data_IF_206558838561
#
_entry.id   IF_206558838561
#
_cell.length_a   1.000
_cell.length_b   1.000
_cell.length_c   1.000
_cell.angle_alpha   90.00
_cell.angle_beta   90.00
_cell.angle_gamma   90.00
#
_symmetry.space_group_name_H-M   'P 1'
#
loop_
_entity.id
_entity.type
_entity.pdbx_description
1 polymer ?
#
# COMPACT_ATOMS: atom_id res chain seq x y z
N UNK A 1 -72.57 -2.03 8.06
CA UNK A 1 -72.90 -1.18 7.35
C UNK A 1 -72.96 0.47 7.75
N UNK A 2 -72.12 0.96 6.87
CA UNK A 2 -72.20 2.38 6.81
C UNK A 2 -71.39 2.97 7.86
N UNK A 3 -70.12 3.59 8.23
CA UNK A 3 -69.72 4.76 7.12
C UNK A 3 -69.91 6.15 7.81
N UNK A 4 -68.83 7.11 7.81
CA UNK A 4 -68.54 8.64 7.63
C UNK A 4 -67.61 8.44 9.13
N UNK A 5 -66.07 9.18 9.10
CA UNK A 5 -65.60 9.79 7.84
C UNK A 5 -65.67 11.21 8.71
N UNK A 6 -64.32 12.03 9.19
CA UNK A 6 -63.63 13.12 8.23
C UNK A 6 -63.37 14.55 9.81
N UNK A 7 -61.98 14.34 9.76
CA UNK A 7 -61.03 15.27 9.69
C UNK A 7 -61.37 16.62 10.44
N UNK A 8 -60.25 17.03 11.53
CA UNK A 8 -59.76 18.22 11.46
C UNK A 8 -58.66 18.94 12.44
N UNK A 9 -57.83 19.43 11.15
CA UNK A 9 -56.49 20.22 11.26
C UNK A 9 -56.60 21.61 12.82
N UNK A 10 -55.23 21.50 13.95
CA UNK A 10 -54.42 22.56 13.67
C UNK A 10 -53.44 22.59 14.97
N UNK A 11 -52.04 22.81 14.98
CA UNK A 11 -50.99 23.34 15.16
C UNK A 11 -51.51 23.99 17.08
N UNK A 12 -50.15 23.98 18.02
CA UNK A 12 -49.74 25.07 18.23
C UNK A 12 -48.52 24.28 19.32
N UNK A 13 -47.15 24.94 18.55
CA UNK A 13 -45.96 25.47 19.18
C UNK A 13 -45.57 24.67 20.91
N UNK A 14 -44.32 24.01 20.85
CA UNK A 14 -43.33 24.78 21.17
C UNK A 14 -43.60 24.84 23.55
N UNK A 15 -42.46 24.13 24.10
CA UNK A 15 -41.76 24.07 25.34
C UNK A 15 -40.48 23.09 25.35
N UNK A 16 -39.56 23.18 25.39
CA UNK A 16 -38.13 23.64 26.09
C UNK A 16 -38.27 22.38 27.37
N UNK A 17 -36.98 22.19 27.83
CA UNK A 17 -36.47 21.03 28.92
C UNK A 17 -35.47 20.06 28.49
N UNK A 18 -34.59 20.38 27.63
CA UNK A 18 -33.38 20.40 28.25
C UNK A 18 -32.99 18.74 29.00
N UNK A 19 -32.42 18.04 28.42
CA UNK A 19 -31.65 17.18 29.11
C UNK A 19 -30.73 16.06 28.28
N UNK A 20 -29.09 16.89 28.68
CA UNK A 20 -28.34 15.59 28.40
C UNK A 20 -27.37 16.08 27.05
N UNK A 21 -26.74 16.92 26.84
CA UNK A 21 -26.10 17.10 25.85
C UNK A 21 -24.74 17.28 26.90
N UNK A 22 -24.17 16.01 27.41
CA UNK A 22 -23.27 16.33 28.22
C UNK A 22 -22.30 14.74 27.69
N UNK A 23 -21.52 14.94 26.49
CA UNK A 23 -20.11 14.50 26.64
C UNK A 23 -19.80 14.89 24.90
N UNK A 24 -19.29 15.45 24.83
CA UNK A 24 -18.62 16.58 24.28
C UNK A 24 -17.71 18.05 24.65
N UNK A 25 -16.23 17.84 24.81
CA UNK A 25 -15.90 18.77 25.65
C UNK A 25 -15.27 18.12 27.24
N UNK A 26 -14.39 17.66 26.96
CA UNK A 26 -13.11 17.73 27.97
C UNK A 26 -11.83 17.34 27.75
N UNK A 27 -10.65 17.93 26.91
CA UNK A 27 -9.59 17.64 26.31
C UNK A 27 -9.09 19.28 25.95
N UNK A 28 -9.58 20.28 26.77
CA UNK A 28 -8.56 21.59 26.65
C UNK A 28 -8.20 22.23 27.87
N UNK A 29 -7.81 21.77 28.96
CA UNK A 29 -6.99 22.40 29.96
C UNK A 29 -5.25 21.25 30.68
N UNK A 30 -4.47 21.76 30.02
CA UNK A 30 -3.21 21.90 30.34
C UNK A 30 -2.32 22.82 29.45
N UNK A 31 -2.64 23.89 29.85
CA UNK A 31 -1.16 25.15 30.19
C UNK A 31 -1.85 25.93 30.89
N UNK A 32 -1.46 26.46 31.64
CA UNK A 32 0.27 26.91 32.08
C UNK A 32 0.39 27.09 33.20
N UNK A 33 2.01 27.22 33.40
CA UNK A 33 2.45 27.69 34.73
C UNK A 33 3.90 26.76 35.18
N UNK A 34 4.92 27.11 34.70
CA UNK A 34 5.98 26.79 35.81
C UNK A 34 6.76 28.03 35.21
N UNK A 35 7.00 28.99 35.56
CA UNK A 35 7.82 29.95 35.62
C UNK A 35 9.32 29.67 36.25
N UNK A 36 10.24 29.92 35.27
CA UNK A 36 11.80 30.95 35.61
C UNK A 36 12.48 30.01 36.78
N UNK A 37 14.12 29.53 36.56
CA UNK A 37 14.96 30.29 36.66
C UNK A 37 16.06 29.71 35.45
N UNK A 38 17.10 30.83 35.18
CA UNK A 38 17.84 30.91 34.38
C UNK A 38 19.22 30.76 34.22
N UNK A 39 19.66 29.68 34.45
CA UNK A 39 21.41 29.83 34.33
C UNK A 39 22.29 30.48 33.25
N UNK A 40 22.76 31.11 32.94
CA UNK A 40 24.33 31.43 32.56
C UNK A 40 25.13 30.58 32.14
N UNK A 41 24.90 30.91 30.77
CA UNK A 41 26.81 30.26 30.49
C UNK A 41 27.01 31.42 29.14
N UNK A 42 27.83 31.79 29.87
CA UNK A 42 28.82 33.12 28.86
C UNK A 42 29.23 32.69 27.18
N UNK A 43 28.97 33.62 26.44
CA UNK A 43 29.60 34.00 25.18
C UNK A 43 30.71 34.37 25.11
N UNK A 44 31.80 33.43 24.72
CA UNK A 44 32.74 34.15 23.96
C UNK A 44 32.88 34.37 21.81
N UNK A 45 33.04 35.51 22.22
CA UNK A 45 32.86 36.26 20.66
C UNK A 45 34.25 36.11 20.51
N UNK A 46 34.54 35.75 19.20
CA UNK A 46 35.81 35.95 18.34
C UNK A 46 35.46 36.10 16.76
N UNK A 47 35.56 36.85 16.11
CA UNK A 47 35.50 36.41 14.74
C UNK A 47 37.28 36.27 13.93
N UNK A 48 36.91 35.60 12.64
CA UNK A 48 38.20 35.39 12.00
C UNK A 48 37.71 35.53 10.70
N UNK A 49 38.09 36.79 9.72
CA UNK A 49 37.83 37.14 8.52
C UNK A 49 37.95 36.22 7.41
N UNK A 50 36.91 36.97 6.20
CA UNK A 50 37.33 36.36 5.05
C UNK A 50 39.14 36.94 4.63
N UNK A 51 39.41 36.20 3.81
CA UNK A 51 40.83 36.81 2.55
C UNK A 51 40.77 35.14 1.68
N UNK A 52 39.82 35.88 0.25
CA UNK A 52 40.29 35.58 -0.65
C UNK A 52 41.29 34.13 -1.09
N UNK A 53 40.85 33.69 -2.40
CA UNK A 53 40.91 33.73 -3.63
C UNK A 53 39.84 33.88 -4.88
N UNK A 54 40.86 34.73 -5.80
CA UNK A 54 39.83 34.99 -7.46
C UNK A 54 40.48 34.60 -8.08
N UNK A 55 39.60 34.17 -9.14
CA UNK A 55 40.19 34.31 -10.38
C UNK A 55 40.80 32.48 -11.22
N UNK A 56 40.08 31.94 -11.43
CA UNK A 56 40.26 31.56 -13.16
C UNK A 56 39.08 30.91 -13.69
N UNK A 57 38.11 32.00 -14.55
CA UNK A 57 38.20 31.77 -15.69
C UNK A 57 38.95 30.80 -17.06
N UNK A 58 38.81 30.05 -16.81
CA UNK A 58 38.92 29.19 -18.22
C UNK A 58 37.36 29.61 -19.01
N UNK A 59 37.58 30.18 -20.37
CA UNK A 59 36.39 30.15 -21.03
C UNK A 59 36.32 29.08 -21.81
N UNK A 60 35.27 28.65 -22.45
CA UNK A 60 35.34 27.79 -23.87
C UNK A 60 33.73 27.97 -24.21
N UNK A 61 33.47 29.17 -24.88
CA UNK A 61 32.70 29.51 -25.72
C UNK A 61 33.01 28.54 -27.14
N UNK A 62 31.59 28.03 -27.55
CA UNK A 62 31.36 27.44 -29.17
C UNK A 62 31.95 26.20 -29.32
N UNK A 63 31.11 25.31 -29.68
CA UNK A 63 30.47 24.80 -31.42
C UNK A 63 29.30 23.94 -30.82
N UNK A 64 27.66 24.60 -31.57
CA UNK A 64 26.75 23.49 -31.83
C UNK A 64 27.43 22.68 -32.92
N UNK A 65 27.34 21.40 -32.92
CA UNK A 65 26.83 20.83 -33.87
C UNK A 65 25.66 19.98 -33.78
N UNK A 66 24.56 20.12 -34.22
CA UNK A 66 23.73 19.11 -34.41
C UNK A 66 24.36 17.88 -35.22
N UNK A 67 24.60 16.65 -34.16
CA UNK A 67 24.46 15.70 -34.95
C UNK A 67 23.85 14.49 -34.09
N UNK A 68 22.61 14.31 -34.74
CA UNK A 68 21.42 13.39 -34.76
C UNK A 68 21.95 11.87 -34.64
N UNK A 69 22.61 11.52 -34.06
CA UNK A 69 23.15 9.75 -34.27
C UNK A 69 22.93 8.98 -32.66
N UNK A 70 21.39 8.80 -32.69
CA UNK A 70 20.87 7.37 -32.07
C UNK A 70 21.29 6.19 -33.16
N UNK A 71 22.61 6.04 -33.65
CA UNK A 71 22.81 5.05 -34.46
C UNK A 71 22.80 3.66 -33.60
N UNK A 72 21.42 3.17 -33.19
CA UNK A 72 21.50 1.87 -32.91
C UNK A 72 22.17 1.05 -33.76
N UNK A 73 23.60 0.45 -33.27
CA UNK A 73 24.60 -0.31 -33.82
C UNK A 73 23.29 -1.73 -34.36
N UNK A 74 23.29 -2.37 -35.08
CA UNK A 74 22.60 -3.38 -35.43
C UNK A 74 23.66 -4.67 -34.87
N UNK A 75 23.58 -4.63 -34.07
CA UNK A 75 24.12 -6.08 -33.48
C UNK A 75 23.38 -6.82 -33.22
N UNK A 76 23.39 -7.77 -34.49
CA UNK A 76 23.05 -9.09 -34.07
C UNK A 76 23.46 -10.37 -33.43
N UNK A 77 22.73 -9.74 -32.32
CA UNK A 77 23.09 -11.10 -31.15
C UNK A 77 22.35 -12.36 -31.15
N UNK A 78 22.34 -13.33 -32.37
CA UNK A 78 22.14 -14.57 -31.83
C UNK A 78 23.03 -15.63 -30.63
N UNK A 79 22.41 -14.98 -29.39
CA UNK A 79 22.63 -15.57 -28.13
C UNK A 79 21.55 -15.70 -27.85
N UNK A 80 21.48 -17.64 -27.82
CA UNK A 80 20.50 -18.57 -27.27
C UNK A 80 21.09 -18.47 -25.63
N UNK A 81 20.92 -17.55 -24.64
CA UNK A 81 21.22 -17.13 -23.71
C UNK A 81 19.64 -17.23 -22.90
N UNK A 82 19.61 -18.50 -21.92
CA UNK A 82 18.79 -18.79 -20.97
C UNK A 82 18.08 -17.75 -20.12
N UNK A 83 16.82 -17.82 -20.67
CA UNK A 83 15.88 -17.04 -19.64
C UNK A 83 16.40 -16.36 -18.84
N UNK A 84 17.51 -15.61 -18.65
CA UNK A 84 17.33 -14.26 -17.46
C UNK A 84 16.29 -13.35 -17.50
N UNK A 85 15.38 -13.35 -16.33
CA UNK A 85 14.30 -12.28 -16.46
C UNK A 85 15.37 -11.21 -16.14
N UNK A 86 15.13 -10.40 -17.41
CA UNK A 86 15.88 -9.01 -17.33
C UNK A 86 15.56 -7.94 -17.03
N UNK A 87 15.56 -7.38 -15.60
CA UNK A 87 15.02 -5.31 -14.88
C UNK A 87 15.07 -4.94 -16.22
N UNK A 88 13.79 -4.49 -16.96
CA UNK A 88 13.90 -2.87 -17.36
C UNK A 88 14.00 -1.68 -16.65
N UNK A 89 14.63 -0.47 -17.37
CA UNK A 89 14.48 1.05 -16.98
C UNK A 89 13.15 1.29 -16.62
N UNK A 90 12.51 1.60 -15.17
CA UNK A 90 11.50 1.65 -14.70
C UNK A 90 10.54 2.76 -15.53
N UNK A 91 10.22 2.89 -16.12
CA UNK A 91 9.46 4.36 -17.03
C UNK A 91 10.74 5.17 -17.49
N UNK A 92 10.62 6.36 -17.73
CA UNK A 92 11.49 7.40 -18.13
C UNK A 92 12.82 7.05 -16.94
N UNK A 93 13.13 6.72 -15.81
CA UNK A 93 14.17 6.54 -15.19
C UNK A 93 15.28 5.61 -15.95
N UNK A 94 16.67 5.64 -15.67
CA UNK A 94 17.73 4.70 -15.86
C UNK A 94 17.95 3.69 -15.10
N UNK A 95 18.55 2.72 -15.86
CA UNK A 95 18.66 1.29 -15.53
C UNK A 95 18.88 1.04 -13.88
N UNK A 96 20.15 2.02 -14.02
CA UNK A 96 21.03 2.07 -13.06
C UNK A 96 20.40 2.72 -11.77
N UNK A 97 19.05 3.43 -11.82
CA UNK A 97 18.48 4.13 -10.75
C UNK A 97 17.40 3.11 -10.17
N UNK A 98 17.06 2.37 -11.40
CA UNK A 98 15.93 1.32 -11.27
C UNK A 98 16.46 0.04 -9.95
N UNK A 99 17.79 -0.15 -10.28
CA UNK A 99 18.60 -1.01 -9.75
C UNK A 99 18.96 -0.50 -8.18
N UNK A 100 19.05 0.46 -7.90
CA UNK A 100 19.39 1.28 -7.17
C UNK A 100 17.84 1.19 -6.00
N UNK A 101 17.10 1.15 -6.93
CA UNK A 101 15.96 1.53 -5.88
C UNK A 101 15.58 0.29 -5.54
N UNK A 102 15.23 -0.67 -6.57
CA UNK A 102 14.98 -2.15 -5.64
C UNK A 102 16.09 -2.75 -4.88
N UNK A 103 17.31 -2.52 -4.71
CA UNK A 103 17.87 -2.49 -3.83
C UNK A 103 17.70 -2.30 -2.43
N UNK A 104 16.90 -0.50 -2.30
CA UNK A 104 16.78 0.02 -0.86
C UNK A 104 15.36 -0.29 -0.67
N UNK A 105 14.48 -1.00 -1.49
CA UNK A 105 13.17 -1.16 -1.56
C UNK A 105 12.49 -2.75 -2.30
N UNK A 106 13.13 -3.74 -1.57
CA UNK A 106 12.98 -5.18 -2.05
C UNK A 106 11.39 -5.27 -2.02
N UNK A 107 11.16 -6.00 -2.93
CA UNK A 107 9.38 -6.52 -3.40
C UNK A 107 8.66 -6.79 -2.05
N UNK A 108 9.25 -7.62 -0.99
CA UNK A 108 8.92 -8.03 -0.10
C UNK A 108 8.45 -6.74 1.00
N UNK A 109 9.43 -5.98 1.18
CA UNK A 109 9.37 -4.85 2.20
C UNK A 109 8.53 -3.75 2.06
N UNK A 110 8.18 -3.80 -0.24
CA UNK A 110 7.38 -2.88 -0.45
C UNK A 110 5.95 -3.53 -0.47
N UNK A 111 5.40 -4.80 -0.65
CA UNK A 111 4.30 -4.98 -0.10
C UNK A 111 3.69 -4.81 1.13
N UNK A 112 4.56 -4.89 2.12
CA UNK A 112 4.43 -5.28 3.42
C UNK A 112 3.74 -4.09 3.89
N UNK A 113 4.43 -2.27 3.19
CA UNK A 113 3.93 -1.28 3.33
C UNK A 113 2.51 -1.50 2.88
N UNK A 114 2.31 -1.89 1.43
CA UNK A 114 0.88 -1.74 0.62
C UNK A 114 0.01 -2.15 1.59
N UNK A 115 0.60 -3.48 1.98
CA UNK A 115 -0.80 -3.86 3.06
C UNK A 115 -1.11 -3.55 3.92
N UNK A 116 -0.13 -2.70 4.66
CA UNK A 116 -0.12 -1.86 5.76
C UNK A 116 -1.25 -0.74 5.69
N UNK A 117 -1.31 -0.17 4.09
CA UNK A 117 -2.62 1.05 4.31
C UNK A 117 -3.58 0.28 3.97
N UNK A 118 -3.90 -0.75 3.45
CA UNK A 118 -5.32 -1.58 3.36
C UNK A 118 -6.34 -1.77 2.02
N UNK A 119 -5.83 -1.23 0.99
CA UNK A 119 -6.40 -0.65 0.20
C UNK A 119 -7.30 -2.29 -0.90
N UNK A 120 -8.13 -2.39 -1.07
CA UNK A 120 -8.89 -3.59 -1.53
C UNK A 120 -9.25 -3.74 -2.46
N UNK A 121 -8.57 -2.85 -3.79
CA UNK A 121 -9.21 -2.96 -5.11
C UNK A 121 -7.66 -2.31 -6.21
N UNK A 122 -7.89 -2.90 -7.05
CA UNK A 122 -7.06 -1.34 -8.03
C UNK A 122 -7.18 -0.43 -8.30
N UNK A 123 -8.82 0.23 -8.12
CA UNK A 123 -9.17 1.57 -8.05
C UNK A 123 -8.91 2.10 -6.89
N UNK A 124 -8.46 1.90 -5.69
CA UNK A 124 -8.58 2.37 -4.50
C UNK A 124 -6.88 2.52 -4.69
N UNK A 125 -5.96 1.53 -5.18
CA UNK A 125 -4.79 1.91 -5.48
C UNK A 125 -4.51 3.28 -6.72
N UNK A 126 -5.21 3.14 -7.57
CA UNK A 126 -4.99 4.49 -8.79
C UNK A 126 -5.73 5.76 -7.64
N UNK A 127 -6.62 5.57 -7.05
CA UNK A 127 -7.09 6.90 -6.05
C UNK A 127 -5.66 6.95 -5.30
N UNK A 128 -5.04 6.49 -4.46
CA UNK A 128 -4.11 6.03 -3.43
C UNK A 128 -2.84 7.04 -3.76
N UNK A 129 -2.46 5.98 -5.53
CA UNK A 129 -1.33 6.68 -6.36
C UNK A 129 -1.42 8.35 -6.82
N UNK A 130 -2.74 8.31 -7.36
CA UNK A 130 -2.92 9.62 -7.87
C UNK A 130 -3.33 10.82 -6.57
N UNK A 131 -3.81 10.58 -5.32
CA UNK A 131 -3.90 11.35 -4.37
C UNK A 131 -1.95 11.54 -3.57
N UNK A 132 -1.36 10.49 -4.28
CA UNK A 132 0.66 11.19 -3.06
C UNK A 132 0.30 10.05 -2.27
N UNK A 133 -0.60 9.06 -1.46
CA UNK A 133 -0.88 8.72 -0.56
C UNK A 133 0.11 7.09 -0.32
N UNK A 134 0.94 6.76 -1.27
CA UNK A 134 1.51 5.94 -1.43
C UNK A 134 2.91 6.21 -0.46
N UNK A 135 3.74 7.52 -0.73
CA UNK A 135 4.70 7.98 -0.14
C UNK A 135 5.97 7.86 -1.17
N UNK A 136 6.91 7.84 -1.28
CA UNK A 136 8.37 7.49 -1.93
C UNK A 136 8.73 6.45 -1.81
N UNK A 137 8.61 5.69 -1.03
CA UNK A 137 8.71 4.13 -1.17
C UNK A 137 8.31 2.85 -1.39
N UNK A 138 7.06 3.19 -2.20
CA UNK A 138 6.41 2.10 -3.29
C UNK A 138 5.93 2.78 -4.32
N UNK A 139 6.26 2.23 -5.50
CA UNK A 139 6.40 2.45 -7.07
C UNK A 139 4.92 2.65 -7.23
N UNK A 140 4.49 3.97 -8.33
CA UNK A 140 2.86 3.90 -8.67
C UNK A 140 2.85 2.90 -9.75
N UNK A 141 3.69 2.37 -10.03
CA UNK A 141 3.79 0.96 -11.33
C UNK A 141 4.54 0.09 -10.82
N UNK A 142 3.70 -0.90 -9.42
CA UNK A 142 5.09 -1.92 -8.96
C UNK A 142 4.84 -3.59 -9.68
N UNK A 143 4.05 -3.21 -11.18
CA UNK A 143 3.93 -4.56 -12.07
C UNK A 143 5.04 -4.40 -12.90
N UNK A 144 5.40 -3.17 -12.96
CA UNK A 144 6.93 -2.51 -13.83
C UNK A 144 8.14 -2.37 -13.18
N UNK A 145 7.84 -2.17 -11.94
CA UNK A 145 9.12 -1.59 -11.26
C UNK A 145 9.63 -3.49 -10.53
N UNK A 146 8.32 -4.48 -10.67
CA UNK A 146 8.54 -5.64 -9.98
C UNK A 146 8.42 -6.77 -10.91
N UNK A 147 8.52 -6.60 -12.13
CA UNK A 147 8.25 -7.48 -12.84
C UNK A 147 8.82 -8.98 -12.67
N UNK A 148 9.94 -9.06 -12.33
CA UNK A 148 10.60 -10.57 -12.24
C UNK A 148 9.40 -11.29 -11.32
N UNK A 149 9.53 -10.30 -10.07
CA UNK A 149 8.61 -10.64 -8.75
C UNK A 149 7.17 -10.96 -8.86
N UNK A 150 6.49 -10.04 -9.69
CA UNK A 150 5.24 -9.94 -9.56
C UNK A 150 4.70 -10.98 -10.24
N UNK A 151 3.18 -11.32 -9.24
CA UNK A 151 2.33 -12.55 -9.30
C UNK A 151 1.28 -11.87 -10.33
N UNK A 152 0.52 -10.50 -9.82
CA UNK A 152 -0.50 -9.96 -9.39
C UNK A 152 -0.80 -8.92 -8.89
N UNK A 153 -2.31 -8.26 -9.00
CA UNK A 153 -2.64 -6.98 -8.24
C UNK A 153 -3.02 -7.73 -6.53
N UNK A 154 -3.70 -8.92 -7.12
CA UNK A 154 -4.33 -9.93 -5.59
C UNK A 154 -3.34 -9.96 -4.41
N UNK A 155 -1.97 -10.17 -4.74
CA UNK A 155 -0.98 -10.64 -3.96
C UNK A 155 -0.10 -9.62 -3.42
N UNK A 156 -0.11 -8.29 -4.28
CA UNK A 156 0.63 -7.11 -4.14
C UNK A 156 -0.13 -6.17 -3.01
N UNK A 157 -1.64 -6.42 -3.34
CA UNK A 157 -2.37 -5.83 -2.05
C UNK A 157 -2.82 -7.07 -0.56
N UNK A 158 -2.47 -8.16 -0.82
CA UNK A 158 -2.55 -8.64 -0.15
C UNK A 158 -3.99 -9.25 0.34
N UNK A 159 -4.63 -9.74 -0.55
CA UNK A 159 -6.27 -10.27 -0.90
C UNK A 159 -5.91 -11.53 -1.12
N UNK A 160 -7.02 -12.10 -0.59
CA UNK A 160 -7.42 -14.15 -0.26
C UNK A 160 -7.54 -14.32 -1.48
N UNK A 161 -7.56 -15.12 -1.88
CA UNK A 161 -7.94 -15.74 -2.88
C UNK A 161 -10.09 -16.05 -2.92
N UNK A 162 -10.14 -16.12 -3.79
CA UNK A 162 -12.12 -16.38 -3.82
C UNK A 162 -12.23 -17.52 -3.24
N UNK A 163 -13.05 -17.68 -3.19
CA UNK A 163 -14.44 -18.51 -1.88
C UNK A 163 -14.03 -20.04 -3.36
N UNK A 164 -14.34 -19.99 -4.56
CA UNK A 164 -14.21 -21.34 -5.64
C UNK A 164 -12.78 -21.85 -5.47
N UNK A 165 -11.62 -20.91 -5.48
CA UNK A 165 -10.09 -21.00 -5.73
C UNK A 165 -9.62 -21.68 -4.67
N UNK A 166 -10.42 -20.82 -2.73
CA UNK A 166 -9.56 -21.61 -1.55
C UNK A 166 -10.45 -23.01 -1.50
N UNK A 167 -11.53 -23.34 -1.99
CA UNK A 167 -12.27 -24.62 -1.98
C UNK A 167 -11.56 -25.86 -2.76
N UNK A 168 -11.17 -25.56 -4.27
CA UNK A 168 -10.51 -26.10 -4.65
C UNK A 168 -9.26 -26.36 -4.41
N UNK A 169 -8.53 -25.57 -3.74
CA UNK A 169 -7.31 -25.95 -3.57
C UNK A 169 -7.45 -26.41 -2.45
N UNK A 170 -8.03 -26.16 -1.08
CA UNK A 170 -8.16 -26.84 -0.15
C UNK A 170 -8.60 -28.72 -0.31
N UNK A 171 -9.64 -28.71 -0.83
CA UNK A 171 -10.07 -30.51 -1.56
C UNK A 171 -8.95 -30.89 -2.00
N UNK A 172 -8.97 -30.25 -3.26
CA UNK A 172 -8.30 -30.78 -4.57
C UNK A 172 -6.60 -30.79 -4.34
N UNK A 173 -5.88 -30.11 -4.05
CA UNK A 173 -4.39 -29.67 -3.89
C UNK A 173 -4.24 -30.66 -2.91
N UNK A 174 -4.39 -29.82 -1.93
CA UNK A 174 -3.81 -30.11 -0.28
C UNK A 174 -4.59 -31.10 0.23
N UNK A 175 -6.14 -31.69 -0.34
CA UNK A 175 -6.76 -33.25 0.33
C UNK A 175 -7.18 -32.96 1.70
N UNK A 176 -7.46 -32.06 2.34
CA UNK A 176 -7.91 -31.39 3.42
C UNK A 176 -9.59 -31.69 3.56
N UNK A 177 -9.70 -32.60 4.86
CA UNK A 177 -11.21 -33.50 4.38
C UNK A 177 -11.62 -32.47 5.42
N UNK A 178 -11.72 -31.48 6.52
CA UNK A 178 -12.24 -31.17 7.91
C UNK A 178 -11.55 -29.46 7.55
N UNK A 179 -13.07 -28.68 8.83
CA UNK A 179 -11.90 -27.58 9.02
C UNK A 179 -10.94 -28.03 10.14
N UNK A 180 -10.88 -28.95 10.65
CA UNK A 180 -9.91 -28.97 11.71
C UNK A 180 -8.58 -29.42 11.17
N UNK A 181 -8.87 -29.96 9.95
CA UNK A 181 -7.13 -30.46 9.28
C UNK A 181 -6.73 -28.96 8.60
N UNK A 182 -7.85 -28.68 8.41
CA UNK A 182 -6.90 -27.03 7.46
C UNK A 182 -6.72 -26.01 8.57
N UNK A 183 -7.58 -25.63 9.54
CA UNK A 183 -7.01 -24.92 10.88
C UNK A 183 -5.46 -25.39 11.25
N UNK A 184 -5.32 -26.50 11.53
CA UNK A 184 -3.95 -27.33 11.59
C UNK A 184 -2.87 -27.23 10.58
N UNK A 185 -3.38 -27.66 9.19
CA UNK A 185 -2.32 -26.95 7.97
C UNK A 185 -1.67 -25.32 8.37
N UNK A 186 -2.96 -24.48 8.02
CA UNK A 186 -2.75 -23.11 8.40
C UNK A 186 -2.09 -22.59 9.49
N UNK A 187 -2.07 -23.04 10.43
CA UNK A 187 -1.27 -23.07 11.98
C UNK A 187 -0.04 -23.82 11.67
N UNK A 188 0.35 -24.61 10.97
CA UNK A 188 1.53 -25.38 11.05
C UNK A 188 2.81 -24.44 10.58
N UNK A 189 1.83 -24.58 9.04
CA UNK A 189 2.96 -24.18 8.05
C UNK A 189 2.24 -23.05 7.53
N UNK A 190 2.68 -21.48 8.16
CA UNK A 190 2.00 -20.47 8.18
C UNK A 190 2.86 -19.39 6.91
N UNK A 191 3.88 -19.92 6.75
CA UNK A 191 4.54 -20.00 5.46
C UNK A 191 3.72 -19.94 4.23
N UNK A 192 3.42 -21.27 3.74
CA UNK A 192 2.94 -22.18 3.06
C UNK A 192 1.34 -21.33 2.76
N UNK A 193 0.62 -20.96 4.07
CA UNK A 193 -0.64 -20.54 4.21
C UNK A 193 -0.83 -19.40 3.48
N UNK A 194 0.02 -17.98 4.10
CA UNK A 194 0.36 -17.03 3.76
C UNK A 194 0.76 -17.16 2.06
N UNK A 195 1.77 -17.94 1.45
CA UNK A 195 1.54 -17.91 -0.09
C UNK A 195 0.70 -17.98 -1.21
N UNK A 196 0.05 -19.25 0.30
CA UNK A 196 -1.21 -19.74 -0.89
C UNK A 196 -2.48 -18.55 -0.57
N UNK A 197 -2.54 -17.66 0.33
CA UNK A 197 -3.48 -16.41 0.04
C UNK A 197 -4.95 -17.14 0.77
N UNK A 198 -4.84 -18.02 1.22
CA UNK A 198 -5.33 -18.53 2.04
C UNK A 198 -6.36 -18.01 3.46
N UNK A 199 -7.76 -17.51 4.06
CA UNK A 199 -8.09 -17.35 5.05
C UNK A 199 -7.88 -17.91 6.30
N UNK A 200 -7.57 -17.91 7.37
CA UNK A 200 -7.27 -18.16 8.57
C UNK A 200 -8.72 -19.34 8.96
N UNK A 201 -10.22 -18.13 8.59
CA UNK A 201 -11.16 -18.75 9.06
C UNK A 201 -12.25 -18.77 7.59
N UNK A 202 -12.37 -19.76 7.06
CA UNK A 202 -12.86 -19.47 5.88
C UNK A 202 -14.55 -19.63 6.03
N UNK A 203 -14.95 -19.47 7.29
CA UNK A 203 -16.47 -19.97 7.56
C UNK A 203 -16.79 -18.35 7.75
N UNK A 204 -15.86 -17.44 8.34
CA UNK A 204 -15.99 -16.32 8.58
C UNK A 204 -15.75 -14.96 7.70
N UNK A 205 -14.55 -15.57 6.37
CA UNK A 205 -14.43 -14.45 5.48
C UNK A 205 -15.23 -14.85 4.20
N UNK A 206 -15.82 -15.77 3.81
CA UNK A 206 -16.74 -16.10 3.19
C UNK A 206 -17.73 -16.11 3.14
N UNK A 207 -18.26 -15.97 4.55
CA UNK A 207 -19.76 -15.76 5.26
C UNK A 207 -20.99 -15.88 4.11
N UNK A 208 -21.30 -14.76 2.91
CA UNK A 208 -21.90 -14.60 2.21
C UNK A 208 -21.54 -15.80 1.09
N UNK A 209 -21.20 -16.75 0.64
CA UNK A 209 -20.80 -17.73 -0.27
C UNK A 209 -20.50 -19.21 0.60
N UNK A 210 -20.52 -19.25 2.06
CA UNK A 210 -20.50 -20.39 2.82
C UNK A 210 -21.31 -20.90 3.25
N UNK A 211 -21.67 -22.40 2.63
CA UNK A 211 -23.10 -23.01 2.52
C UNK A 211 -22.52 -24.26 4.09
N UNK A 212 -21.72 -25.25 3.62
CA UNK A 212 -21.79 -26.00 5.03
C UNK A 212 -19.88 -26.35 4.59
N UNK A 213 -19.69 -27.08 6.01
CA UNK A 213 -17.97 -27.74 5.74
C UNK A 213 -18.10 -28.86 4.76
N UNK A 214 -19.37 -29.45 4.63
CA UNK A 214 -19.62 -30.84 3.58
C UNK A 214 -19.56 -30.58 2.11
N UNK A 215 -19.69 -29.08 1.53
CA UNK A 215 -19.76 -28.30 0.38
C UNK A 215 -18.56 -28.21 0.43
N UNK A 216 -17.67 -27.09 1.31
CA UNK A 216 -16.41 -26.39 1.00
C UNK A 216 -15.46 -27.95 0.64
N UNK A 217 -15.35 -28.75 1.56
CA UNK A 217 -14.55 -30.29 1.14
C UNK A 217 -14.58 -30.67 0.20
N UNK A 218 -15.86 -30.64 -0.62
CA UNK A 218 -16.68 -30.99 -1.49
C UNK A 218 -16.89 -32.76 -1.60
N UNK A 219 -17.20 -32.61 -0.57
CA UNK A 219 -17.35 -34.16 0.13
C UNK A 219 -18.77 -34.79 -0.25
N UNK A 220 -19.28 -36.04 -0.79
CA UNK A 220 -19.90 -36.73 -1.03
C UNK A 220 -21.25 -37.37 0.56
#
# INVERSE_FOLDING_TARGET
MNLIQQNGHRHHRYNHGIHCVLIFIHITKYASAFLASPCQIHEVVKPIARSLWASQSINNDDNATDDDDNATDDDDYDDDDDDVPTVKPYRNRSLAWTLRYRKLNPYEKARARVISFGHRSKEDWDEAASSGQLGQYVPTYPDEMYAPEWVGWDEWLGLMRSYNDTQQLAASILGLKSLEEYYFFVKSDSKRAEGLRIPLRPDLYYEDEWIDEKSFFRRS
#
